data_IF_324276019643
#
_entry.id   IF_324276019643
#
_cell.length_a   1.000
_cell.length_b   1.000
_cell.length_c   1.000
_cell.angle_alpha   90.00
_cell.angle_beta   90.00
_cell.angle_gamma   90.00
#
_symmetry.space_group_name_H-M   'P 1'
#
loop_
_entity.id
_entity.type
_entity.pdbx_description
1 polymer ?
2 polymer ?
3 polymer ?
4 non-polymer ?
5 non-polymer ?
6 water ?
#
loop_
_entity_poly.entity_id
_entity_poly.type
_entity_poly.pdbx_seq_one_letter_code
_entity_poly.pdbx_strand_id
1 'polyribonucleotide' '(GTP)GAUGGCGAAAGCCAUUUCCGCAGGCCCCAUUGCACUCCGGGGUAUUGGCGUUAGGUGGUGGUACGAGGUUCGAAUCCUCGUACCGCAGCCA' ?
2 'polyribonucleotide' 'GGAUGGCGAAAGCCAUUUCCGCAGGCCCCAUUGCACUCCGGGGUAUUGGCGUUAGGUGGUGGUACGAGGUUCGAAUCCUCGUACCGCAGCCA' ?
#
# COMPACT_ATOMS: atom_id res chain seq x y z
N UNK C 6 11.13 -15.27 14.55
CA UNK C 6 11.14 -15.03 13.08
C UNK C 6 11.80 -16.17 12.31
N UNK C 7 10.99 -17.16 11.89
CA UNK C 7 11.52 -18.30 11.13
C UNK C 7 10.87 -18.37 9.76
N UNK C 8 11.49 -17.73 8.75
CA UNK C 8 11.01 -17.67 7.37
C UNK C 8 10.10 -18.82 6.90
N UNK C 9 8.94 -18.45 6.36
CA UNK C 9 7.95 -19.42 5.88
C UNK C 9 7.32 -18.98 4.57
N UNK C 10 6.82 -19.94 3.80
CA UNK C 10 6.16 -19.67 2.53
C UNK C 10 4.92 -18.82 2.74
N UNK C 11 4.46 -18.78 3.98
CA UNK C 11 3.24 -18.06 4.31
C UNK C 11 3.37 -16.92 5.30
N UNK C 12 2.93 -15.74 4.90
CA UNK C 12 2.96 -14.65 5.85
C UNK C 12 1.60 -14.65 6.60
N UNK C 13 1.62 -14.24 7.85
CA UNK C 13 0.41 -14.20 8.65
C UNK C 13 0.12 -12.75 8.88
N UNK C 14 -1.14 -12.34 8.71
CA UNK C 14 -1.48 -10.93 8.89
C UNK C 14 -2.65 -10.73 9.85
N UNK C 15 -2.48 -9.81 10.79
CA UNK C 15 -3.56 -9.52 11.73
C UNK C 15 -3.63 -8.02 11.91
N UNK C 16 -4.62 -7.59 12.67
CA UNK C 16 -4.91 -6.18 12.83
C UNK C 16 -5.57 -5.66 11.52
N UNK C 17 -6.37 -6.52 10.89
CA UNK C 17 -7.07 -6.16 9.66
C UNK C 17 -8.45 -5.65 10.04
N UNK C 18 -8.91 -4.62 9.33
CA UNK C 18 -10.22 -4.08 9.60
C UNK C 18 -11.27 -5.17 9.46
N UNK C 19 -11.97 -5.45 10.55
CA UNK C 19 -12.98 -6.48 10.54
C UNK C 19 -14.30 -6.18 9.83
N UNK C 20 -14.52 -4.94 9.40
CA UNK C 20 -15.76 -4.58 8.69
C UNK C 20 -15.78 -5.08 7.25
N UNK C 21 -14.63 -4.93 6.58
CA UNK C 21 -14.40 -5.35 5.20
C UNK C 21 -14.94 -6.76 4.99
N UNK C 22 -15.79 -6.94 4.00
CA UNK C 22 -16.36 -8.26 3.73
C UNK C 22 -15.23 -9.19 3.27
N UNK C 23 -15.49 -10.50 3.24
CA UNK C 23 -14.47 -11.46 2.85
C UNK C 23 -13.89 -11.28 1.47
N UNK C 24 -14.74 -11.49 0.46
CA UNK C 24 -14.32 -11.35 -0.94
C UNK C 24 -13.44 -10.13 -1.15
N UNK C 25 -13.87 -8.97 -0.64
CA UNK C 25 -13.11 -7.72 -0.82
C UNK C 25 -11.72 -7.82 -0.25
N UNK C 26 -11.65 -8.32 1.00
CA UNK C 26 -10.36 -8.46 1.68
C UNK C 26 -9.42 -9.26 0.80
N UNK C 27 -9.86 -10.45 0.36
CA UNK C 27 -9.03 -11.27 -0.50
C UNK C 27 -8.59 -10.51 -1.74
N UNK C 28 -9.53 -9.81 -2.37
CA UNK C 28 -9.22 -9.06 -3.59
C UNK C 28 -8.13 -8.07 -3.33
N UNK C 29 -8.36 -7.22 -2.34
CA UNK C 29 -7.39 -6.21 -2.01
C UNK C 29 -6.03 -6.83 -1.62
N UNK C 30 -6.04 -7.88 -0.79
CA UNK C 30 -4.80 -8.51 -0.34
C UNK C 30 -4.02 -9.03 -1.52
N UNK C 31 -4.75 -9.59 -2.47
CA UNK C 31 -4.11 -10.13 -3.65
C UNK C 31 -3.49 -9.02 -4.49
N UNK C 32 -4.17 -7.89 -4.63
CA UNK C 32 -3.56 -6.81 -5.40
C UNK C 32 -2.25 -6.39 -4.71
N UNK C 33 -2.31 -6.07 -3.42
CA UNK C 33 -1.10 -5.65 -2.71
C UNK C 33 0.03 -6.71 -2.67
N UNK C 34 -0.29 -7.95 -2.38
CA UNK C 34 0.77 -8.93 -2.25
C UNK C 34 1.27 -9.65 -3.49
N UNK C 35 0.41 -9.80 -4.50
CA UNK C 35 0.79 -10.51 -5.71
C UNK C 35 1.95 -9.83 -6.39
N UNK C 36 2.31 -8.64 -5.94
CA UNK C 36 3.43 -7.93 -6.55
C UNK C 36 4.71 -8.09 -5.73
N UNK C 37 4.84 -9.22 -5.06
CA UNK C 37 6.03 -9.49 -4.27
C UNK C 37 6.56 -10.84 -4.70
N UNK C 38 5.71 -11.53 -5.46
CA UNK C 38 6.07 -12.84 -5.95
C UNK C 38 4.75 -13.50 -6.22
N UNK C 39 4.78 -14.63 -6.91
CA UNK C 39 3.56 -15.36 -7.21
C UNK C 39 2.89 -15.87 -5.93
N UNK C 40 1.58 -15.70 -5.85
CA UNK C 40 0.82 -16.16 -4.70
C UNK C 40 0.11 -17.45 -5.02
N UNK C 41 0.08 -18.38 -4.06
CA UNK C 41 -0.59 -19.66 -4.28
C UNK C 41 -1.98 -19.65 -3.65
N UNK C 42 -2.15 -18.86 -2.61
CA UNK C 42 -3.46 -18.80 -1.97
C UNK C 42 -3.55 -17.79 -0.84
N UNK C 43 -4.75 -17.24 -0.68
CA UNK C 43 -5.02 -16.30 0.39
C UNK C 43 -6.18 -16.86 1.17
N UNK C 44 -5.99 -17.05 2.48
CA UNK C 44 -7.05 -17.61 3.30
C UNK C 44 -7.64 -16.57 4.23
N UNK C 45 -8.94 -16.32 4.09
CA UNK C 45 -9.59 -15.36 4.97
C UNK C 45 -10.82 -16.00 5.58
N UNK C 46 -11.01 -15.75 6.87
CA UNK C 46 -12.18 -16.28 7.54
C UNK C 46 -12.70 -15.23 8.49
N UNK C 47 -13.99 -15.32 8.78
CA UNK C 47 -14.64 -14.36 9.66
C UNK C 47 -15.37 -15.08 10.75
N UNK C 48 -14.66 -16.05 11.33
CA UNK C 48 -15.15 -16.85 12.43
C UNK C 48 -14.79 -16.00 13.62
N UNK C 49 -15.25 -16.38 14.81
CA UNK C 49 -14.95 -15.60 15.99
C UNK C 49 -13.45 -15.50 16.26
N UNK C 50 -12.73 -16.58 16.03
CA UNK C 50 -11.30 -16.59 16.28
C UNK C 50 -10.44 -16.21 15.06
N UNK C 52 -11.39 -13.97 12.41
CA UNK C 52 -11.60 -12.64 11.85
C UNK C 52 -10.48 -11.68 12.14
N UNK C 53 -10.36 -10.68 11.29
CA UNK C 53 -9.33 -9.68 11.46
C UNK C 53 -7.98 -10.21 11.05
N UNK C 54 -7.92 -11.49 10.69
CA UNK C 54 -6.64 -12.11 10.30
C UNK C 54 -6.67 -12.66 8.89
N UNK C 55 -5.50 -12.77 8.27
CA UNK C 55 -5.40 -13.29 6.93
C UNK C 55 -4.11 -14.06 6.73
N UNK C 56 -4.20 -15.14 5.97
CA UNK C 56 -3.08 -16.02 5.67
C UNK C 56 -2.73 -16.00 4.19
N UNK C 57 -1.63 -15.33 3.85
CA UNK C 57 -1.17 -15.24 2.45
C UNK C 57 0.01 -16.20 2.21
N UNK C 58 -0.19 -17.14 1.31
CA UNK C 58 0.82 -18.15 0.99
C UNK C 58 1.53 -17.94 -0.35
N UNK C 59 2.76 -17.45 -0.35
CA UNK C 59 3.51 -17.26 -1.60
C UNK C 59 4.04 -18.58 -2.08
N UNK C 60 4.53 -18.62 -3.31
CA UNK C 60 5.04 -19.88 -3.84
C UNK C 60 6.53 -20.11 -3.50
N UNK C 61 7.25 -19.02 -3.27
CA UNK C 61 8.68 -19.05 -2.93
C UNK C 61 8.96 -18.27 -1.64
N UNK C 62 9.63 -18.91 -0.69
CA UNK C 62 9.91 -18.26 0.58
C UNK C 62 10.55 -16.89 0.46
N UNK C 63 11.30 -16.66 -0.61
CA UNK C 63 11.93 -15.36 -0.81
C UNK C 63 10.90 -14.25 -1.01
N UNK C 64 9.73 -14.61 -1.53
CA UNK C 64 8.68 -13.63 -1.77
C UNK C 64 8.04 -13.24 -0.44
N UNK C 65 7.57 -14.25 0.27
CA UNK C 65 6.93 -14.03 1.56
C UNK C 65 7.82 -13.14 2.39
N UNK C 66 9.08 -13.51 2.48
CA UNK C 66 10.02 -12.74 3.28
C UNK C 66 10.15 -11.28 2.80
N UNK C 67 10.13 -11.07 1.48
CA UNK C 67 10.23 -9.72 0.95
C UNK C 67 8.96 -8.92 1.22
N UNK C 68 7.81 -9.56 1.05
CA UNK C 68 6.55 -8.87 1.30
C UNK C 68 6.55 -8.38 2.74
N UNK C 69 6.98 -9.25 3.65
CA UNK C 69 7.03 -8.92 5.07
C UNK C 69 7.80 -7.67 5.44
N UNK C 70 9.07 -7.61 5.07
CA UNK C 70 9.86 -6.43 5.42
C UNK C 70 9.31 -5.19 4.75
N UNK C 71 8.55 -5.38 3.67
CA UNK C 71 8.02 -4.26 2.91
C UNK C 71 6.64 -3.73 3.27
N UNK C 73 4.96 -4.37 6.12
CA UNK C 73 4.84 -4.27 7.57
C UNK C 73 4.36 -2.88 8.06
N UNK C 74 3.19 -2.83 8.66
CA UNK C 74 2.67 -1.58 9.16
C UNK C 74 1.92 -0.76 8.15
N UNK C 75 1.96 -1.19 6.89
CA UNK C 75 1.29 -0.45 5.82
C UNK C 75 -0.21 -0.22 6.07
N UNK C 76 -0.70 1.00 5.80
CA UNK C 76 -2.13 1.29 6.01
C UNK C 76 -2.96 0.33 5.17
N UNK C 77 -4.17 0.02 5.61
CA UNK C 77 -4.97 -0.89 4.82
C UNK C 77 -6.45 -0.57 4.75
N UNK C 78 -6.99 -0.01 5.82
CA UNK C 78 -8.37 0.41 5.88
C UNK C 78 -8.38 1.15 7.18
N UNK C 79 -7.47 2.11 7.27
CA UNK C 79 -7.29 2.93 8.45
C UNK C 79 -6.69 2.13 9.59
N UNK C 80 -5.92 1.10 9.27
CA UNK C 80 -5.30 0.25 10.28
C UNK C 80 -3.99 -0.34 9.77
N UNK C 81 -2.89 -0.12 10.52
CA UNK C 81 -1.58 -0.64 10.13
C UNK C 81 -1.51 -2.16 10.09
N UNK C 83 -0.01 -5.76 10.55
CA UNK C 83 1.02 -6.31 11.40
C UNK C 83 1.31 -7.66 10.74
N UNK C 84 2.49 -7.81 10.17
CA UNK C 84 2.78 -9.05 9.51
C UNK C 84 3.88 -9.84 10.19
N UNK C 85 3.80 -11.16 10.05
CA UNK C 85 4.74 -12.11 10.63
C UNK C 85 4.76 -13.33 9.75
N UNK C 86 5.72 -14.20 10.00
CA UNK C 86 5.80 -15.44 9.26
C UNK C 86 4.79 -16.37 9.90
N UNK C 87 4.32 -17.37 9.18
CA UNK C 87 3.35 -18.27 9.78
C UNK C 87 4.09 -19.34 10.56
N UNK C 88 3.73 -19.49 11.84
CA UNK C 88 4.34 -20.49 12.70
C UNK C 88 4.46 -21.90 12.07
N UNK C 89 3.67 -22.18 11.03
CA UNK C 89 3.74 -23.49 10.42
C UNK C 89 3.37 -23.57 8.96
N UNK C 90 4.12 -24.34 8.19
CA UNK C 90 3.82 -24.50 6.77
C UNK C 90 2.32 -24.69 6.57
N UNK C 91 1.84 -24.26 5.41
CA UNK C 91 0.41 -24.36 5.09
C UNK C 91 0.13 -25.69 4.41
N UNK C 92 -1.04 -26.24 4.69
CA UNK C 92 -1.46 -27.49 4.08
C UNK C 92 -0.93 -27.74 2.65
N UNK C 93 -1.09 -26.78 1.75
CA UNK C 93 -0.61 -27.04 0.39
C UNK C 93 0.91 -27.13 0.27
N UNK C 94 1.63 -26.30 1.01
CA UNK C 94 3.08 -26.32 0.96
C UNK C 94 3.65 -27.64 1.47
N UNK C 95 3.17 -28.07 2.64
CA UNK C 95 3.60 -29.32 3.32
C UNK C 95 3.39 -30.59 2.48
N UNK C 96 2.20 -30.75 1.91
CA UNK C 96 1.92 -31.92 1.09
C UNK C 96 3.02 -31.96 0.01
N UNK D 6 10.43 12.31 -17.20
CA UNK D 6 10.58 13.70 -16.66
C UNK D 6 11.79 13.80 -15.73
N UNK D 7 12.13 15.03 -15.35
CA UNK D 7 13.25 15.29 -14.44
C UNK D 7 12.78 15.29 -12.99
N UNK D 8 13.52 14.61 -12.08
CA UNK D 8 13.20 14.51 -10.65
C UNK D 8 12.77 15.82 -10.01
N UNK D 9 11.85 15.73 -9.06
CA UNK D 9 11.29 16.90 -8.38
C UNK D 9 10.94 16.48 -6.95
N UNK D 10 10.76 17.42 -6.04
CA UNK D 10 10.39 17.06 -4.66
C UNK D 10 8.92 16.70 -4.60
N UNK D 11 8.18 17.07 -5.63
CA UNK D 11 6.75 16.81 -5.66
C UNK D 11 6.32 15.72 -6.63
N UNK D 12 5.58 14.73 -6.14
CA UNK D 12 5.11 13.70 -7.03
C UNK D 12 3.66 14.00 -7.36
N UNK D 13 3.29 13.76 -8.60
CA UNK D 13 1.93 13.99 -9.05
C UNK D 13 1.20 12.65 -9.19
N UNK D 14 0.12 12.48 -8.44
CA UNK D 14 -0.61 11.23 -8.47
C UNK D 14 -2.00 11.38 -9.00
N UNK D 15 -2.29 10.74 -10.14
CA UNK D 15 -3.62 10.79 -10.72
C UNK D 15 -4.17 9.36 -10.76
N UNK D 16 -5.44 9.24 -11.14
CA UNK D 16 -6.16 7.97 -11.18
C UNK D 16 -6.53 7.50 -9.78
N UNK D 17 -6.92 8.47 -8.95
CA UNK D 17 -7.32 8.16 -7.60
C UNK D 17 -8.84 8.05 -7.61
N UNK D 18 -9.36 7.17 -6.76
CA UNK D 18 -10.80 6.94 -6.67
C UNK D 18 -11.51 8.19 -6.15
N UNK D 19 -12.22 8.88 -7.04
CA UNK D 19 -12.95 10.10 -6.70
C UNK D 19 -14.01 9.96 -5.59
N UNK D 20 -14.68 8.81 -5.52
CA UNK D 20 -15.69 8.59 -4.50
C UNK D 20 -15.18 8.96 -3.11
N UNK D 21 -13.89 8.72 -2.84
CA UNK D 21 -13.25 9.04 -1.56
C UNK D 21 -13.10 10.54 -1.37
N UNK D 22 -13.59 11.03 -0.23
CA UNK D 22 -13.57 12.46 0.11
C UNK D 22 -12.21 13.02 0.57
N UNK D 23 -12.01 14.30 0.24
CA UNK D 23 -10.78 15.06 0.53
C UNK D 23 -10.07 14.75 1.83
N UNK D 24 -10.70 15.07 2.95
CA UNK D 24 -10.10 14.83 4.26
C UNK D 24 -9.47 13.43 4.34
N UNK D 25 -10.20 12.43 3.86
CA UNK D 25 -9.76 11.03 3.88
C UNK D 25 -8.62 10.74 2.90
N UNK D 26 -8.71 11.31 1.71
CA UNK D 26 -7.69 11.08 0.71
C UNK D 26 -6.38 11.56 1.29
N UNK D 27 -6.40 12.77 1.83
CA UNK D 27 -5.21 13.34 2.43
C UNK D 27 -4.64 12.46 3.56
N UNK D 28 -5.50 11.93 4.44
CA UNK D 28 -5.02 11.09 5.55
C UNK D 28 -4.33 9.81 5.07
N UNK D 29 -5.02 9.04 4.25
CA UNK D 29 -4.46 7.81 3.73
C UNK D 29 -3.23 8.07 2.87
N UNK D 30 -3.33 9.09 2.01
CA UNK D 30 -2.20 9.43 1.16
C UNK D 30 -0.98 9.70 2.02
N UNK D 31 -1.16 10.58 3.00
CA UNK D 31 -0.09 10.96 3.92
C UNK D 31 0.47 9.77 4.69
N UNK D 32 -0.44 8.87 5.08
CA UNK D 32 -0.10 7.67 5.82
C UNK D 32 0.74 6.67 5.01
N UNK D 33 0.57 6.69 3.68
CA UNK D 33 1.33 5.78 2.82
C UNK D 33 2.65 6.39 2.40
N UNK D 34 2.62 7.66 2.06
CA UNK D 34 3.83 8.31 1.60
C UNK D 34 4.83 8.75 2.66
N UNK D 35 4.37 8.89 3.89
CA UNK D 35 5.26 9.27 4.98
C UNK D 35 6.34 8.20 5.20
N UNK D 36 6.02 6.96 4.83
CA UNK D 36 6.95 5.84 4.97
C UNK D 36 8.20 5.98 4.09
N UNK D 37 8.21 6.97 3.21
CA UNK D 37 9.35 7.16 2.32
C UNK D 37 10.13 8.41 2.64
N UNK D 38 9.60 9.20 3.56
CA UNK D 38 10.30 10.43 3.90
C UNK D 38 9.43 11.44 4.60
N UNK D 39 10.00 12.64 4.78
CA UNK D 39 9.30 13.72 5.45
C UNK D 39 8.43 14.46 4.45
N UNK D 40 7.14 14.53 4.72
CA UNK D 40 6.21 15.20 3.81
C UNK D 40 5.90 16.63 4.24
N UNK D 41 6.23 17.57 3.34
CA UNK D 41 6.01 18.99 3.59
C UNK D 41 4.57 19.34 3.33
N UNK D 42 3.95 18.64 2.38
CA UNK D 42 2.54 18.91 2.11
C UNK D 42 1.91 18.00 1.06
N UNK D 43 0.59 17.86 1.16
CA UNK D 43 -0.16 17.06 0.22
C UNK D 43 -1.32 17.88 -0.27
N UNK D 44 -1.28 18.26 -1.54
CA UNK D 44 -2.36 19.07 -2.08
C UNK D 44 -3.38 18.23 -2.85
N UNK D 45 -4.64 18.40 -2.46
CA UNK D 45 -5.77 17.68 -3.03
C UNK D 45 -6.96 18.60 -3.22
N UNK D 46 -7.52 18.59 -4.42
CA UNK D 46 -8.70 19.40 -4.66
C UNK D 46 -9.81 18.44 -5.04
N UNK D 47 -11.04 18.88 -4.82
CA UNK D 47 -12.18 18.06 -5.17
C UNK D 47 -12.78 18.71 -6.40
N UNK D 48 -12.11 19.77 -6.86
CA UNK D 48 -12.52 20.55 -8.02
C UNK D 48 -12.61 19.77 -9.32
N UNK D 49 -13.31 20.33 -10.29
CA UNK D 49 -13.49 19.71 -11.60
C UNK D 49 -12.21 19.20 -12.22
N UNK D 50 -11.35 20.14 -12.58
CA UNK D 50 -10.08 19.83 -13.22
C UNK D 50 -9.06 19.16 -12.29
N UNK D 52 -9.63 16.55 -9.87
CA UNK D 52 -10.11 15.32 -9.24
C UNK D 52 -9.24 14.11 -9.48
N UNK D 53 -9.53 13.07 -8.70
CA UNK D 53 -8.80 11.82 -8.80
C UNK D 53 -7.30 11.98 -8.79
N UNK D 54 -6.85 13.15 -8.39
CA UNK D 54 -5.44 13.41 -8.39
C UNK D 54 -5.01 14.28 -7.21
N UNK D 55 -3.75 14.13 -6.82
CA UNK D 55 -3.15 14.87 -5.71
C UNK D 55 -1.65 15.05 -5.89
N UNK D 56 -1.10 16.06 -5.22
CA UNK D 56 0.32 16.36 -5.30
C UNK D 56 0.92 16.13 -3.93
N UNK D 57 2.03 15.41 -3.85
CA UNK D 57 2.68 15.19 -2.56
C UNK D 57 4.10 15.71 -2.65
N UNK D 58 4.42 16.64 -1.77
CA UNK D 58 5.74 17.28 -1.71
C UNK D 58 6.66 16.71 -0.65
N UNK D 59 7.76 16.11 -1.07
CA UNK D 59 8.72 15.57 -0.13
C UNK D 59 9.78 16.61 0.23
N UNK D 60 10.58 16.35 1.26
CA UNK D 60 11.65 17.27 1.68
C UNK D 60 12.87 17.04 0.81
N UNK D 61 13.23 15.78 0.59
CA UNK D 61 14.39 15.45 -0.25
C UNK D 61 13.95 14.71 -1.54
N UNK D 62 14.51 15.12 -2.68
CA UNK D 62 14.17 14.54 -3.97
C UNK D 62 14.39 13.02 -4.08
N UNK D 63 15.41 12.52 -3.41
CA UNK D 63 15.71 11.09 -3.45
C UNK D 63 14.60 10.25 -2.84
N UNK D 64 14.02 10.73 -1.74
CA UNK D 64 12.92 10.03 -1.09
C UNK D 64 11.64 10.14 -1.92
N UNK D 65 11.60 11.11 -2.84
CA UNK D 65 10.45 11.28 -3.72
C UNK D 65 10.55 10.21 -4.80
N UNK D 66 11.77 10.01 -5.29
CA UNK D 66 12.09 9.01 -6.31
C UNK D 66 11.75 7.63 -5.78
N UNK D 67 12.14 7.37 -4.54
CA UNK D 67 11.88 6.08 -3.92
C UNK D 67 10.38 5.87 -3.87
N UNK D 68 9.65 6.93 -3.57
CA UNK D 68 8.21 6.82 -3.51
C UNK D 68 7.72 6.41 -4.89
N UNK D 69 8.07 7.22 -5.88
CA UNK D 69 7.67 6.94 -7.24
C UNK D 69 7.91 5.48 -7.62
N UNK D 70 9.17 5.09 -7.77
CA UNK D 70 9.50 3.72 -8.15
C UNK D 70 8.74 2.63 -7.38
N UNK D 71 8.51 2.84 -6.09
CA UNK D 71 7.81 1.85 -5.28
C UNK D 71 6.30 1.89 -5.45
N UNK D 73 4.57 3.02 -7.49
CA UNK D 73 4.07 3.02 -8.85
C UNK D 73 3.03 1.94 -9.06
N UNK D 74 1.80 2.37 -9.30
CA UNK D 74 0.70 1.45 -9.55
C UNK D 74 0.09 0.73 -8.37
N UNK D 75 0.45 1.11 -7.14
CA UNK D 75 -0.10 0.43 -5.96
C UNK D 75 -1.63 0.51 -5.92
N UNK D 76 -2.28 -0.57 -5.44
CA UNK D 76 -3.74 -0.61 -5.34
C UNK D 76 -4.16 0.45 -4.31
N UNK D 77 -5.29 1.10 -4.52
CA UNK D 77 -5.68 2.13 -3.57
C UNK D 77 -7.09 2.56 -3.89
N UNK D 78 -8.03 2.15 -3.05
CA UNK D 78 -9.44 2.45 -3.25
C UNK D 78 -9.94 1.91 -4.57
N UNK D 79 -9.51 0.69 -4.90
CA UNK D 79 -9.92 0.00 -6.12
C UNK D 79 -9.17 0.41 -7.37
N UNK D 80 -8.22 1.32 -7.25
CA UNK D 80 -7.48 1.75 -8.43
C UNK D 80 -5.96 1.77 -8.28
N UNK D 81 -5.24 1.33 -9.32
CA UNK D 81 -3.78 1.35 -9.23
C UNK D 81 -3.39 2.79 -9.39
N UNK D 83 -1.24 6.00 -10.40
CA UNK D 83 -0.16 6.29 -11.34
C UNK D 83 0.66 7.43 -10.72
N UNK D 84 1.98 7.31 -10.76
CA UNK D 84 2.84 8.34 -10.16
C UNK D 84 3.93 8.87 -11.06
N UNK D 85 3.92 10.18 -11.31
CA UNK D 85 4.94 10.84 -12.12
C UNK D 85 5.50 11.97 -11.29
N UNK D 86 6.57 12.59 -11.79
CA UNK D 86 7.14 13.71 -11.09
C UNK D 86 6.23 14.90 -11.43
N UNK D 87 6.46 16.05 -10.80
CA UNK D 87 5.65 17.22 -11.09
C UNK D 87 6.24 17.92 -12.31
N UNK D 88 5.38 18.26 -13.26
CA UNK D 88 5.80 18.94 -14.48
C UNK D 88 6.48 20.26 -14.12
N UNK D 89 6.12 20.80 -12.96
CA UNK D 89 6.66 22.06 -12.44
C UNK D 89 7.00 21.88 -10.97
N UNK D 90 7.72 22.84 -10.42
CA UNK D 90 8.12 22.80 -9.03
C UNK D 90 6.99 23.38 -8.15
N UNK D 91 6.86 22.85 -6.94
CA UNK D 91 5.82 23.33 -6.03
C UNK D 91 6.18 24.64 -5.36
N UNK D 92 5.19 25.51 -5.24
CA UNK D 92 5.34 26.83 -4.63
C UNK D 92 6.29 26.87 -3.45
N UNK D 93 5.99 26.14 -2.38
CA UNK D 93 6.85 26.18 -1.20
C UNK D 93 8.28 25.68 -1.43
N UNK D 94 8.53 25.05 -2.57
CA UNK D 94 9.89 24.57 -2.85
C UNK D 94 10.65 25.61 -3.67
N UNK D 95 9.92 26.35 -4.50
CA UNK D 95 10.55 27.40 -5.32
C UNK D 95 11.18 28.46 -4.43
N UNK D 96 10.68 28.60 -3.20
CA UNK D 96 11.20 29.57 -2.25
C UNK D 96 12.22 28.90 -1.32
#
# INVERSE_FOLDING_TARGET
XAVPETRPNHTIYINNLNEKIKKDELKKSLHAIFSRFGQILDILVSRSLKXRGQAFVIFKEVSSATNALRSXQGFPFYDKPXRIQYAKTDSDIIAKXK
XAVPETRPNHTIYINNLNEKIKKDELKKSLHAIFSRFGQILDILVSRSLKXRGQAFVIFKEVSSATNALRSXQGFPFYDKPXRIQYAKTDSDIIAKXK
#
